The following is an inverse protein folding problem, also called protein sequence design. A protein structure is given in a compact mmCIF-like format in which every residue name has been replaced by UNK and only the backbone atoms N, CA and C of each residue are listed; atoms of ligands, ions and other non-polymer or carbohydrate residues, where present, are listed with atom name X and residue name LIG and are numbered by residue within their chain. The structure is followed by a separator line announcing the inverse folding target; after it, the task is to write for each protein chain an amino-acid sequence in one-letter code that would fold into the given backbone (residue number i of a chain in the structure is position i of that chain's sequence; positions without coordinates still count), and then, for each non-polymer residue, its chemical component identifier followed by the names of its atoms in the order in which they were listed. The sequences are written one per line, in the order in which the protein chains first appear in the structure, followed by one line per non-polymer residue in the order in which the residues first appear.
data_IF_451925063919
#
_entry.id   IF_451925063919
#
_cell.length_a   1.000
_cell.length_b   1.000
_cell.length_c   1.000
_cell.angle_alpha   90.00
_cell.angle_beta   90.00
_cell.angle_gamma   90.00
#
_symmetry.space_group_name_H-M   'P 1'
#
loop_
_entity.id
_entity.type
_entity.pdbx_description
1 polymer ?
#
# COMPACT_ATOMS: atom_id res chain seq x y z
N UNK A 1 -16.78 -23.51 -18.97
CA UNK A 1 -16.64 -22.57 -20.63
C UNK A 1 -18.06 -22.07 -20.60
N UNK A 2 -18.23 -20.95 -21.34
CA UNK A 2 -19.20 -20.44 -21.75
C UNK A 2 -20.01 -21.27 -23.41
N UNK A 3 -20.62 -21.45 -24.01
CA UNK A 3 -21.02 -22.01 -24.95
C UNK A 3 -21.11 -21.41 -26.19
N UNK A 4 -21.22 -20.97 -27.52
CA UNK A 4 -22.26 -20.05 -28.11
C UNK A 4 -23.29 -21.04 -28.39
N UNK A 5 -24.40 -20.22 -29.44
CA UNK A 5 -25.35 -21.12 -29.83
C UNK A 5 -25.25 -22.60 -30.63
N UNK A 6 -23.54 -22.66 -31.18
CA UNK A 6 -23.04 -23.38 -32.57
C UNK A 6 -22.38 -24.78 -31.49
N UNK A 7 -22.15 -24.50 -30.01
CA UNK A 7 -21.35 -25.54 -28.76
C UNK A 7 -20.19 -24.77 -28.63
N UNK A 8 -19.55 -23.96 -29.60
CA UNK A 8 -17.99 -23.48 -29.50
C UNK A 8 -17.85 -22.81 -28.11
N UNK A 9 -16.81 -22.56 -27.70
CA UNK A 9 -16.36 -22.13 -26.53
C UNK A 9 -16.44 -20.40 -27.05
N UNK A 10 -16.82 -19.59 -25.69
CA UNK A 10 -16.88 -18.67 -26.38
C UNK A 10 -16.65 -18.05 -24.90
N UNK A 11 -15.65 -16.70 -24.91
CA UNK A 11 -15.05 -15.74 -23.90
C UNK A 11 -16.12 -15.39 -23.00
N UNK A 12 -16.27 -15.39 -22.07
CA UNK A 12 -17.16 -15.15 -20.85
C UNK A 12 -16.46 -13.32 -20.30
N UNK A 13 -16.80 -12.53 -20.82
CA UNK A 13 -16.22 -10.93 -20.53
C UNK A 13 -15.30 -10.63 -19.44
N UNK A 14 -16.67 -11.38 -18.31
CA UNK A 14 -16.82 -11.30 -16.79
C UNK A 14 -15.44 -12.40 -16.17
N UNK A 15 -14.68 -13.17 -16.60
CA UNK A 15 -14.17 -14.11 -16.17
C UNK A 15 -12.27 -13.48 -16.99
N UNK A 16 -12.08 -12.77 -17.72
CA UNK A 16 -11.01 -12.93 -18.17
C UNK A 16 -10.02 -12.31 -16.90
N UNK A 17 -8.52 -12.97 -16.98
CA UNK A 17 -7.95 -12.36 -16.26
C UNK A 17 -6.34 -11.96 -17.16
N UNK A 18 -4.92 -11.41 -16.60
CA UNK A 18 -3.85 -11.30 -17.35
C UNK A 18 -2.89 -11.42 -16.25
N UNK A 19 -2.21 -12.20 -17.00
CA UNK A 19 -1.00 -12.36 -16.80
C UNK A 19 0.23 -12.04 -16.70
N UNK A 20 1.05 -11.46 -16.20
CA UNK A 20 2.33 -11.06 -16.16
C UNK A 20 3.58 -11.86 -16.46
N UNK A 21 3.86 -12.74 -17.70
CA UNK A 21 5.10 -13.52 -17.84
C UNK A 21 6.06 -12.77 -17.76
N UNK A 22 7.47 -13.36 -17.23
CA UNK A 22 8.60 -13.07 -17.69
C UNK A 22 9.16 -13.58 -18.64
N UNK A 23 10.37 -12.39 -19.28
CA UNK A 23 10.04 -12.22 -21.03
C UNK A 23 11.52 -13.56 -20.80
N UNK A 24 12.16 -13.75 -19.80
CA UNK A 24 13.09 -14.77 -19.60
C UNK A 24 12.26 -16.13 -19.42
N UNK A 25 11.23 -16.23 -19.09
CA UNK A 25 10.57 -17.57 -18.82
C UNK A 25 10.81 -18.54 -19.55
N UNK A 26 11.31 -19.80 -19.49
CA UNK A 26 11.77 -21.02 -19.97
C UNK A 26 11.04 -21.21 -21.02
N UNK A 27 10.69 -21.75 -22.30
CA UNK A 27 9.76 -21.62 -23.05
C UNK A 27 8.51 -20.92 -23.10
N UNK A 28 9.02 -19.79 -23.14
CA UNK A 28 7.90 -18.54 -22.50
C UNK A 28 6.70 -18.96 -22.05
N UNK A 29 5.71 -17.57 -23.30
CA UNK A 29 4.09 -17.68 -22.65
C UNK A 29 3.47 -18.64 -22.87
N UNK A 30 3.64 -19.83 -23.87
CA UNK A 30 3.07 -20.88 -23.87
C UNK A 30 3.61 -21.96 -22.51
N UNK A 31 5.10 -22.08 -22.43
CA UNK A 31 5.32 -23.24 -21.37
C UNK A 31 4.69 -22.86 -20.27
N UNK A 32 4.57 -21.18 -19.28
CA UNK A 32 3.99 -20.70 -18.37
C UNK A 32 2.90 -21.10 -18.39
N UNK A 33 1.84 -20.99 -19.50
CA UNK A 33 0.56 -21.07 -19.44
C UNK A 33 0.05 -22.49 -19.28
N UNK A 34 0.91 -23.67 -20.16
CA UNK A 34 0.39 -25.22 -19.03
C UNK A 34 0.83 -25.56 -18.21
N UNK A 35 2.02 -24.89 -17.28
CA UNK A 35 2.80 -25.00 -16.34
C UNK A 35 2.12 -24.60 -14.83
N UNK A 36 1.57 -23.23 -14.72
CA UNK A 36 1.03 -22.12 -13.78
C UNK A 36 -0.21 -21.79 -14.07
N UNK A 37 -1.24 -21.79 -15.39
CA UNK A 37 -2.12 -21.83 -15.54
C UNK A 37 -3.62 -23.26 -15.44
N UNK A 38 -2.77 -24.12 -16.19
CA UNK A 38 -3.75 -25.39 -16.90
C UNK A 38 -3.67 -26.22 -15.79
N UNK A 39 -2.78 -26.54 -14.85
CA UNK A 39 -3.56 -26.88 -13.44
C UNK A 39 -4.71 -26.37 -12.81
N UNK A 40 -4.61 -25.43 -12.86
CA UNK A 40 -6.17 -24.21 -11.47
C UNK A 40 -7.04 -24.21 -12.87
N UNK A 41 -6.94 -24.27 -13.82
CA UNK A 41 -7.67 -23.72 -14.94
C UNK A 41 -7.83 -24.43 -16.41
N UNK A 42 -8.11 -25.79 -16.38
CA UNK A 42 -8.12 -26.50 -17.13
C UNK A 42 -8.99 -25.97 -18.38
N UNK A 43 -9.84 -25.34 -18.61
CA UNK A 43 -10.67 -24.64 -19.66
C UNK A 43 -10.30 -23.27 -19.78
N UNK A 44 -9.33 -22.70 -19.56
CA UNK A 44 -8.85 -21.69 -19.81
C UNK A 44 -7.97 -21.72 -21.28
N UNK A 45 -7.84 -20.80 -22.16
CA UNK A 45 -7.05 -20.35 -23.34
C UNK A 45 -6.45 -19.00 -23.33
N UNK A 46 -5.60 -18.79 -24.37
CA UNK A 46 -5.11 -17.40 -24.25
C UNK A 46 -5.71 -16.56 -25.76
N UNK A 47 -5.96 -15.40 -24.70
CA UNK A 47 -6.44 -14.63 -26.16
C UNK A 47 -5.73 -13.75 -26.77
N UNK A 48 -4.58 -14.54 -28.07
CA UNK A 48 -3.18 -14.46 -28.69
C UNK A 48 -3.32 -12.74 -29.47
N UNK A 49 -4.69 -12.28 -29.73
CA UNK A 49 -4.55 -11.02 -30.26
C UNK A 49 -4.24 -9.56 -28.93
N UNK A 50 -4.24 -10.30 -27.98
CA UNK A 50 -4.33 -9.55 -26.72
C UNK A 50 -2.98 -9.86 -25.82
N UNK A 51 -2.10 -10.63 -26.28
CA UNK A 51 -0.95 -10.97 -25.47
C UNK A 51 0.35 -10.10 -26.34
N UNK A 52 1.10 -8.98 -25.39
CA UNK A 52 1.74 -7.82 -25.65
C UNK A 52 3.45 -8.05 -25.04
N UNK A 53 3.96 -7.77 -26.03
CA UNK A 53 5.80 -7.43 -25.36
C UNK A 53 5.49 -6.33 -24.81
N UNK A 54 5.76 -6.29 -23.59
CA UNK A 54 6.18 -5.08 -22.82
C UNK A 54 7.30 -4.76 -21.98
N UNK A 55 8.63 -3.68 -21.45
CA UNK A 55 9.44 -3.65 -20.75
C UNK A 55 8.73 -3.19 -19.47
N UNK A 56 9.28 -3.69 -18.31
CA UNK A 56 9.07 -2.43 -17.37
C UNK A 56 9.91 -1.93 -16.70
N UNK A 57 10.44 -0.85 -16.46
CA UNK A 57 11.02 0.24 -15.54
C UNK A 57 10.79 0.53 -14.18
N UNK A 58 11.20 0.09 -13.40
CA UNK A 58 10.71 0.21 -11.91
C UNK A 58 11.67 1.85 -11.52
N UNK A 59 10.90 2.74 -11.53
CA UNK A 59 10.78 3.74 -11.67
C UNK A 59 11.30 3.88 -10.09
N UNK A 60 10.72 3.27 -9.07
CA UNK A 60 11.38 3.05 -7.70
C UNK A 60 12.85 2.64 -7.10
N UNK A 61 12.95 1.56 -8.15
CA UNK A 61 14.67 0.85 -7.78
C UNK A 61 15.44 1.72 -8.62
N UNK A 62 14.79 2.55 -9.44
CA UNK A 62 16.31 2.93 -10.47
C UNK A 62 16.17 4.72 -10.28
N UNK A 63 15.45 5.21 -9.95
CA UNK A 63 15.29 7.01 -9.20
C UNK A 63 14.97 6.97 -7.90
N UNK A 64 14.39 6.12 -7.06
CA UNK A 64 13.96 6.61 -5.55
C UNK A 64 15.70 6.99 -4.90
N UNK A 65 14.87 7.93 -4.51
CA UNK A 65 16.31 8.81 -2.98
C UNK A 65 15.59 8.08 -1.69
N UNK A 66 16.57 7.50 -1.10
CA UNK A 66 16.52 7.39 0.42
C UNK A 66 16.03 8.66 0.90
N UNK A 67 15.04 8.77 1.61
CA UNK A 67 15.03 9.86 2.68
C UNK A 67 15.91 10.14 3.74
N UNK A 68 16.92 10.54 3.99
CA UNK A 68 17.93 10.75 5.01
C UNK A 68 16.79 10.75 6.45
N UNK A 69 17.18 10.13 6.97
CA UNK A 69 16.36 9.86 8.54
C UNK A 69 17.43 10.76 9.32
N UNK A 70 16.17 11.96 10.22
CA UNK A 70 17.02 12.90 11.37
C UNK A 70 17.89 12.16 11.90
N UNK A 71 18.92 12.49 12.81
CA UNK A 71 19.75 12.15 13.91
C UNK A 71 18.69 11.93 15.13
N UNK A 72 18.96 10.66 15.57
CA UNK A 72 18.73 10.34 16.67
C UNK A 72 18.80 11.45 18.10
N UNK A 73 19.76 12.07 17.85
CA UNK A 73 19.79 13.63 18.81
C UNK A 73 18.71 14.27 18.88
N UNK A 74 18.57 14.66 17.55
CA UNK A 74 17.40 15.88 17.11
C UNK A 74 16.31 15.53 17.70
N UNK A 75 15.77 14.14 17.38
CA UNK A 75 14.82 13.28 17.75
C UNK A 75 14.62 13.14 19.32
N UNK A 76 15.49 12.92 20.29
CA UNK A 76 15.78 13.28 21.68
C UNK A 76 15.26 15.13 21.98
N UNK A 77 15.92 15.89 21.47
CA UNK A 77 15.56 17.22 21.74
C UNK A 77 14.60 17.58 21.53
N UNK A 78 14.22 17.09 20.37
CA UNK A 78 12.30 17.48 20.10
C UNK A 78 11.30 16.80 21.43
N UNK A 79 11.67 15.49 21.29
CA UNK A 79 10.55 14.84 22.89
C UNK A 79 11.23 16.01 24.14
N UNK A 80 12.21 15.93 24.20
CA UNK A 80 12.35 17.12 25.74
C UNK A 80 11.70 18.60 25.47
N UNK A 81 11.93 18.90 24.55
CA UNK A 81 11.16 20.40 24.44
C UNK A 81 9.66 20.43 24.24
N UNK A 82 8.89 19.45 23.92
CA UNK A 82 7.39 18.96 23.57
C UNK A 82 7.06 18.20 25.14
N UNK A 83 7.63 17.81 25.54
CA UNK A 83 7.44 17.53 27.19
C UNK A 83 7.36 18.59 28.09
N UNK A 84 8.67 19.87 28.06
CA UNK A 84 8.28 20.48 28.64
C UNK A 84 7.21 21.75 28.19
N UNK A 85 7.29 21.89 27.19
CA UNK A 85 5.81 22.63 26.64
C UNK A 85 4.71 21.88 27.12
N UNK A 86 4.62 20.73 27.13
CA UNK A 86 3.41 20.01 27.78
C UNK A 86 2.89 20.22 29.48
N UNK A 87 4.39 20.21 29.96
CA UNK A 87 4.50 20.35 31.68
C UNK A 87 3.90 21.96 31.72
N UNK A 88 4.76 22.65 31.00
CA UNK A 88 3.82 24.24 31.24
C UNK A 88 2.48 24.54 30.52
N UNK A 89 1.72 23.66 30.24
CA UNK A 89 0.63 23.82 29.83
C UNK A 89 -0.25 23.22 30.72
N UNK A 90 0.10 22.09 31.45
CA UNK A 90 -0.27 21.81 32.26
C UNK A 90 -0.38 22.29 33.81
N UNK A 91 0.58 23.05 34.09
CA UNK A 91 0.62 24.01 35.25
C UNK A 91 -0.27 25.60 35.33
N UNK A 92 -0.21 25.68 33.70
CA UNK A 92 -1.15 26.75 33.31
C UNK A 92 -2.69 26.26 33.95
N UNK A 93 -3.09 25.19 33.15
CA UNK A 93 -4.41 24.93 33.55
C UNK A 93 -4.91 24.40 35.26
N UNK A 94 -3.49 23.57 35.90
CA UNK A 94 -4.19 23.54 37.42
C UNK A 94 -3.96 24.82 38.28
N UNK A 95 -2.88 25.79 37.77
CA UNK A 95 -3.04 26.98 38.72
C UNK A 95 -4.22 27.76 38.45
N UNK A 96 -4.64 27.95 37.33
CA UNK A 96 -5.66 28.45 37.03
C UNK A 96 -6.98 28.14 37.66
N UNK A 97 -7.30 27.43 37.58
CA UNK A 97 -7.97 26.07 38.54
C UNK A 97 -7.81 26.32 40.02
N UNK A 98 -6.95 27.18 41.32
CA UNK A 98 -5.97 27.38 42.06
C UNK A 98 -7.06 28.99 42.71
N UNK A 99 -6.77 29.48 41.68
CA UNK A 99 -7.00 31.05 41.69
C UNK A 99 -8.87 31.00 41.92
N UNK A 100 -9.23 30.54 41.29
CA UNK A 100 -10.45 30.30 40.86
C UNK A 100 -11.13 29.97 42.21
N UNK A 101 -10.40 28.49 43.13
CA UNK A 101 -11.28 28.22 44.17
C UNK A 101 -11.00 29.44 45.32
N UNK A 102 -9.83 30.02 45.77
CA UNK A 102 -9.51 31.14 46.12
C UNK A 102 -10.54 32.16 46.17
N UNK A 103 -11.12 32.71 45.25
CA UNK A 103 -11.70 33.93 45.20
C UNK A 103 -13.22 33.47 45.07
N UNK A 104 -13.68 32.37 45.81
CA UNK A 104 -14.62 32.09 45.86
C UNK A 104 -15.31 31.68 47.19
N UNK A 105 -14.04 32.08 47.92
CA UNK A 105 -13.70 31.65 49.69
C UNK A 105 -13.30 32.86 50.52
N UNK A 106 -14.03 33.89 50.30
CA UNK A 106 -14.27 35.15 51.16
C UNK A 106 -15.91 35.24 51.82
N UNK A 107 -15.68 34.82 53.04
CA UNK A 107 -17.00 35.01 53.53
C UNK A 107 -16.78 36.90 54.22
N UNK A 108 -18.04 37.46 54.26
CA UNK A 108 -18.41 38.51 55.15
C UNK A 108 -18.25 38.97 56.11
#
# INVERSE_FOLDING_TARGET
PVLDKKGRPKPDKARGDTEQVPFKYPGGVKAFFEAEVKPYAPDAWIDKAKTRIGYEISFTKHFYKPVELRPLEAIRADLLALQREGEGLLDAIVGDSREDAKARRRPQ
#
